data_IF_509889211479
#
_entry.id   IF_509889211479
#
_cell.length_a   1.000
_cell.length_b   1.000
_cell.length_c   1.000
_cell.angle_alpha   90.00
_cell.angle_beta   90.00
_cell.angle_gamma   90.00
#
_symmetry.space_group_name_H-M   'P 1'
#
loop_
_entity.id
_entity.type
_entity.pdbx_description
1 polymer ?
#
# COMPACT_ATOMS: atom_id res chain seq x y z
N UNK A 1 -11.39 18.18 -4.79
CA UNK A 1 -10.88 16.86 -4.16
C UNK A 1 -9.80 16.82 -3.80
N UNK A 2 -9.25 17.10 -2.30
CA UNK A 2 -7.97 17.18 -2.13
C UNK A 2 -7.19 15.80 -2.82
N UNK A 3 -5.32 15.65 -2.98
CA UNK A 3 -4.64 14.55 -3.54
C UNK A 3 -4.68 13.79 -2.54
N UNK A 4 -4.86 13.70 -1.24
CA UNK A 4 -5.17 13.08 -0.10
C UNK A 4 -6.29 11.80 -0.38
N UNK A 5 -7.47 12.65 -0.53
CA UNK A 5 -8.62 11.97 -1.16
C UNK A 5 -8.74 10.99 -1.70
N UNK A 6 -8.27 11.60 -3.06
CA UNK A 6 -7.90 10.63 -4.44
C UNK A 6 -7.30 9.50 -4.40
N UNK A 7 -6.04 9.61 -3.16
CA UNK A 7 -5.59 8.28 -2.94
C UNK A 7 -5.87 7.70 -2.17
N UNK A 8 -6.36 7.96 -0.93
CA UNK A 8 -6.77 7.13 0.31
C UNK A 8 -7.96 6.29 -0.79
N UNK A 9 -8.96 7.41 -1.80
CA UNK A 9 -9.92 6.30 -2.38
C UNK A 9 -9.45 5.19 -3.15
N UNK A 10 -8.56 6.00 -4.01
CA UNK A 10 -8.22 4.41 -5.38
C UNK A 10 -7.48 3.39 -4.46
N UNK A 11 -6.26 3.51 -3.30
CA UNK A 11 -5.55 2.69 -2.34
C UNK A 11 -7.09 1.94 -1.71
N UNK A 12 -7.96 2.30 -1.33
CA UNK A 12 -9.10 1.68 -0.47
C UNK A 12 -10.00 0.58 -1.13
N UNK A 13 -10.40 1.00 -2.71
CA UNK A 13 -10.74 0.57 -4.25
C UNK A 13 -9.97 -0.56 -4.08
N UNK A 14 -8.89 -0.56 -4.77
CA UNK A 14 -7.63 -1.98 -4.93
C UNK A 14 -7.76 -2.86 -4.14
N UNK A 15 -7.69 -2.29 -2.79
CA UNK A 15 -7.61 -3.15 -1.67
C UNK A 15 -8.76 -4.11 -1.83
N UNK A 16 -9.44 -3.71 -1.63
CA UNK A 16 -11.01 -4.29 -1.79
C UNK A 16 -10.89 -5.22 -2.61
N UNK A 17 -10.65 -5.14 -4.20
CA UNK A 17 -10.15 -5.89 -5.40
C UNK A 17 -9.46 -6.99 -5.07
N UNK A 18 -8.26 -6.61 -4.35
CA UNK A 18 -6.99 -7.32 -3.76
C UNK A 18 -7.61 -8.64 -3.15
N UNK A 19 -8.67 -8.33 -1.86
CA UNK A 19 -8.87 -9.25 -1.12
C UNK A 19 -9.91 -10.12 -1.74
N UNK A 20 -10.78 -9.52 -2.64
CA UNK A 20 -12.09 -10.61 -3.30
C UNK A 20 -10.96 -11.45 -4.23
N UNK A 21 -10.20 -10.71 -5.26
CA UNK A 21 -9.24 -11.78 -5.73
C UNK A 21 -8.49 -13.32 -5.25
N UNK A 22 -7.90 -12.53 -4.52
CA UNK A 22 -7.59 -13.95 -3.30
C UNK A 22 -8.36 -14.64 -3.02
N UNK A 23 -9.65 -14.26 -2.11
CA UNK A 23 -10.84 -14.99 -1.97
C UNK A 23 -11.16 -15.95 -2.82
N UNK A 24 -11.52 -15.23 -3.94
CA UNK A 24 -11.84 -16.04 -5.21
C UNK A 24 -10.86 -17.57 -6.13
N UNK A 25 -9.30 -16.90 -5.87
CA UNK A 25 -8.28 -17.83 -6.42
C UNK A 25 -7.79 -18.79 -5.34
N UNK A 26 -8.63 -18.63 -4.02
CA UNK A 26 -7.73 -19.34 -3.12
C UNK A 26 -7.76 -21.18 -2.71
N UNK A 27 -9.04 -20.83 -3.44
CA UNK A 27 -9.28 -22.66 -3.46
C UNK A 27 -8.28 -23.30 -4.72
N UNK A 28 -8.05 -22.34 -5.70
CA UNK A 28 -7.40 -23.46 -6.98
C UNK A 28 -6.16 -23.34 -7.19
N UNK A 29 -5.37 -22.91 -5.76
CA UNK A 29 -4.17 -23.08 -6.12
C UNK A 29 -3.43 -23.72 -4.47
N UNK A 30 -2.45 -24.32 -4.69
CA UNK A 30 -1.88 -24.82 -3.53
C UNK A 30 -1.02 -24.08 -2.50
N UNK A 31 -0.88 -22.78 -2.70
CA UNK A 31 0.01 -22.26 -1.92
C UNK A 31 -0.36 -21.11 -2.12
N UNK A 32 -1.03 -20.33 -0.78
CA UNK A 32 -1.47 -19.10 -0.38
C UNK A 32 -0.65 -17.99 -0.50
N UNK A 33 0.46 -18.69 0.04
CA UNK A 33 1.86 -17.36 0.09
C UNK A 33 1.98 -16.74 -1.43
N UNK A 34 2.43 -18.10 -2.21
CA UNK A 34 2.63 -17.73 -3.86
C UNK A 34 1.46 -16.75 -4.62
N UNK A 35 0.36 -16.93 -4.03
CA UNK A 35 -1.04 -16.33 -4.93
C UNK A 35 -1.13 -15.02 -4.67
N UNK A 36 -0.76 -15.27 -2.96
CA UNK A 36 -0.77 -13.44 -2.37
C UNK A 36 0.45 -12.86 -3.27
N UNK A 37 1.59 -13.27 -3.17
CA UNK A 37 2.69 -12.25 -3.70
C UNK A 37 2.39 -12.51 -5.34
N UNK A 38 2.10 -13.11 -6.15
CA UNK A 38 1.51 -12.81 -7.29
C UNK A 38 0.22 -11.66 -7.43
N UNK A 39 -1.13 -12.07 -6.48
CA UNK A 39 -1.66 -11.03 -6.91
C UNK A 39 -0.89 -9.78 -6.46
N UNK A 40 -0.26 -9.72 -4.99
CA UNK A 40 0.08 -8.31 -5.10
C UNK A 40 1.35 -7.43 -5.73
N UNK A 41 2.08 -7.97 -6.56
CA UNK A 41 2.56 -8.20 -7.38
C UNK A 41 2.22 -7.24 -8.40
N UNK A 42 1.06 -7.83 -9.46
CA UNK A 42 0.20 -7.20 -9.92
C UNK A 42 -0.41 -6.41 -9.81
N UNK A 43 -1.04 -6.34 -8.49
CA UNK A 43 -1.49 -4.62 -7.65
C UNK A 43 -0.79 -3.93 -7.95
N UNK A 44 0.14 -3.84 -7.19
CA UNK A 44 1.25 -3.23 -7.02
C UNK A 44 1.73 -2.21 -8.81
N UNK A 45 2.09 -2.92 -9.54
CA UNK A 45 2.19 -2.58 -10.82
C UNK A 45 0.87 -1.44 -11.69
N UNK A 46 -0.22 -2.08 -11.55
CA UNK A 46 -1.68 -1.60 -11.82
C UNK A 46 -1.31 0.25 -11.02
N UNK A 47 -1.58 -0.08 -9.55
CA UNK A 47 -1.66 0.95 -8.57
C UNK A 47 -0.60 1.92 -9.05
N UNK A 48 0.54 1.71 -9.25
CA UNK A 48 1.84 2.76 -9.87
C UNK A 48 1.34 3.28 -10.83
N UNK A 49 1.00 2.91 -11.90
CA UNK A 49 0.07 3.50 -12.85
C UNK A 49 -0.97 4.22 -13.15
N UNK A 50 -1.64 3.94 -12.00
CA UNK A 50 -2.70 4.84 -12.09
C UNK A 50 -2.42 5.73 -11.13
N UNK A 51 -2.02 5.79 -10.12
CA UNK A 51 -1.14 6.87 -9.27
C UNK A 51 -0.28 7.41 -10.01
N UNK A 52 0.73 7.62 -10.95
CA UNK A 52 1.22 8.74 -11.49
C UNK A 52 0.16 9.44 -12.19
N UNK A 53 -0.96 8.58 -12.92
CA UNK A 53 -1.60 9.27 -14.09
C UNK A 53 -2.68 10.56 -13.61
N UNK A 54 -2.94 9.93 -12.36
CA UNK A 54 -4.50 10.46 -11.62
C UNK A 54 -4.10 11.57 -10.60
N UNK A 55 -2.58 11.36 -10.00
CA UNK A 55 -2.37 11.80 -8.71
C UNK A 55 -1.24 12.51 -8.47
N UNK A 56 0.13 11.64 -8.99
CA UNK A 56 1.13 12.75 -9.00
C UNK A 56 2.33 12.77 -10.67
N UNK A 57 1.31 13.25 -11.17
CA UNK A 57 1.67 13.65 -13.04
C UNK A 57 2.84 14.40 -13.20
N UNK A 58 3.27 14.92 -12.35
CA UNK A 58 4.38 15.91 -12.72
C UNK A 58 5.63 15.43 -12.10
N UNK A 59 6.14 14.31 -10.92
CA UNK A 59 7.22 13.31 -10.18
C UNK A 59 7.81 12.90 -11.61
N UNK A 60 9.49 13.26 -11.93
CA UNK A 60 10.14 12.86 -13.07
C UNK A 60 10.34 11.54 -12.57
N UNK A 61 10.93 11.45 -11.28
CA UNK A 61 11.05 9.61 -11.02
C UNK A 61 9.84 8.88 -10.60
N UNK A 62 8.69 9.13 -10.78
CA UNK A 62 7.88 8.35 -9.99
C UNK A 62 7.71 7.07 -9.35
N UNK A 63 8.25 6.11 -10.53
CA UNK A 63 8.05 4.88 -10.46
C UNK A 63 9.23 4.42 -9.68
N UNK A 64 10.48 4.84 -9.55
CA UNK A 64 11.14 4.59 -8.71
C UNK A 64 11.53 4.82 -7.44
N UNK A 65 10.93 6.05 -7.00
CA UNK A 65 10.43 6.84 -5.59
C UNK A 65 9.13 5.64 -5.43
N UNK A 66 8.28 5.06 -5.99
CA UNK A 66 6.89 4.40 -5.57
C UNK A 66 7.32 3.15 -5.44
N UNK A 67 8.36 2.43 -6.42
CA UNK A 67 8.80 0.88 -6.12
C UNK A 67 9.68 1.26 -4.64
N UNK A 68 10.88 2.03 -4.16
CA UNK A 68 11.46 1.71 -3.24
C UNK A 68 10.51 2.09 -2.07
N UNK A 69 9.79 2.90 -1.92
CA UNK A 69 8.14 2.63 -0.86
C UNK A 69 8.03 1.56 -0.57
N UNK A 70 7.42 0.97 -1.69
CA UNK A 70 6.50 -0.20 -1.63
C UNK A 70 7.14 -1.02 -1.29
N UNK A 71 8.55 -1.11 -1.14
CA UNK A 71 9.73 -2.38 -1.17
C UNK A 71 9.82 -2.30 0.54
N UNK A 72 9.99 -1.09 1.19
CA UNK A 72 10.13 -0.76 2.04
C UNK A 72 8.62 -0.92 3.46
N UNK A 73 7.46 -0.71 2.29
CA UNK A 73 6.26 -0.64 3.07
C UNK A 73 6.13 -2.29 3.94
N UNK A 74 6.88 -3.49 4.28
CA UNK A 74 6.88 -4.80 4.65
C UNK A 74 7.76 -4.23 6.28
N UNK A 75 9.05 -3.53 5.60
CA UNK A 75 9.83 -3.17 7.24
C UNK A 75 8.85 -2.28 8.07
N UNK A 76 8.15 -1.19 7.27
CA UNK A 76 7.64 -0.04 8.41
C UNK A 76 6.09 -0.43 8.62
N UNK A 77 5.58 -1.51 8.13
CA UNK A 77 4.35 -1.83 8.48
C UNK A 77 4.90 -3.00 9.98
N UNK A 78 5.53 -3.54 9.38
CA UNK A 78 6.34 -4.94 10.81
C UNK A 78 6.59 -3.84 12.09
N UNK A 79 7.23 -2.36 11.74
CA UNK A 79 8.04 -1.57 12.95
C UNK A 79 6.77 -0.79 13.66
N UNK A 80 5.62 -0.35 12.98
CA UNK A 80 4.69 0.48 13.39
C UNK A 80 3.59 -1.37 14.28
N UNK A 81 3.72 -2.15 13.92
CA UNK A 81 3.37 -3.58 14.56
C UNK A 81 3.63 -3.44 15.74
N UNK A 82 4.86 -3.80 15.77
CA UNK A 82 5.66 -3.97 17.03
C UNK A 82 5.33 -2.69 18.06
N UNK A 83 5.34 -1.21 17.47
CA UNK A 83 5.50 -0.12 18.56
C UNK A 83 4.11 -0.43 19.51
N UNK A 84 3.18 -0.96 18.42
CA UNK A 84 1.55 -0.56 18.66
C UNK A 84 1.30 -1.90 19.51
N UNK A 85 1.94 -3.05 19.21
CA UNK A 85 1.61 -3.86 20.25
C UNK A 85 2.50 -3.89 21.57
N UNK A 86 3.52 -3.05 21.79
CA UNK A 86 4.31 -2.82 23.04
C UNK A 86 3.62 -1.81 23.65
N UNK A 87 2.81 -1.07 23.22
CA UNK A 87 2.44 0.60 23.88
C UNK A 87 0.94 0.45 24.07
N UNK A 88 0.06 -0.68 23.30
CA UNK A 88 -1.44 -0.62 23.65
C UNK A 88 -2.23 -1.75 23.34
N UNK A 89 -0.85 -3.28 23.61
CA UNK A 89 -1.07 -4.35 24.33
C UNK A 89 -2.39 -5.50 23.68
N UNK A 90 -3.58 -4.92 23.31
CA UNK A 90 -4.69 -5.91 23.77
C UNK A 90 -4.85 -6.37 21.80
N UNK A 91 -4.65 -5.73 20.76
CA UNK A 91 -4.99 -6.52 19.32
C UNK A 91 -4.34 -6.23 18.20
N UNK A 92 -3.53 -7.47 17.80
CA UNK A 92 -2.91 -7.61 16.51
C UNK A 92 -3.75 -7.51 15.24
N UNK A 93 -4.63 -7.49 15.30
CA UNK A 93 -5.76 -7.21 13.96
C UNK A 93 -5.76 -5.61 13.62
N UNK A 94 -6.41 -4.91 15.19
CA UNK A 94 -6.08 -3.78 15.04
C UNK A 94 -4.62 -2.72 14.96
N UNK A 95 -3.96 -3.58 15.49
CA UNK A 95 -2.35 -2.61 15.39
C UNK A 95 -1.99 -3.12 13.88
N UNK A 96 -2.43 -3.98 12.80
CA UNK A 96 -2.07 -4.47 11.57
C UNK A 96 -2.90 -3.21 10.89
N UNK A 97 -4.24 -2.96 10.90
CA UNK A 97 -5.07 -2.09 10.45
C UNK A 97 -4.46 -0.49 10.82
N UNK A 98 -4.12 -0.38 11.68
CA UNK A 98 -3.56 1.34 12.02
C UNK A 98 -2.09 1.15 11.53
N UNK A 99 -0.76 -0.13 11.06
CA UNK A 99 0.35 0.22 10.77
C UNK A 99 0.46 0.24 9.11
N UNK A 100 -0.74 -0.35 8.86
CA UNK A 100 -0.95 -0.08 7.41
C UNK A 100 -1.64 1.14 7.01
N UNK A 101 -2.08 2.00 7.40
CA UNK A 101 -2.79 2.85 7.56
C UNK A 101 -1.63 4.10 7.45
N UNK A 102 -0.67 3.93 8.79
CA UNK A 102 0.28 4.48 8.91
C UNK A 102 1.74 4.89 7.46
N UNK A 103 1.84 3.15 7.45
CA UNK A 103 2.55 3.05 5.96
C UNK A 103 1.84 4.18 4.06
N UNK A 104 0.71 3.47 4.53
CA UNK A 104 0.21 4.16 3.47
C UNK A 104 0.13 5.91 3.25
N UNK A 105 0.32 6.46 5.06
CA UNK A 105 0.07 7.95 5.12
C UNK A 105 1.53 7.95 4.56
N UNK A 106 2.53 7.68 5.16
CA UNK A 106 4.34 7.57 5.22
C UNK A 106 4.31 7.79 3.15
N UNK A 107 4.36 6.85 2.37
CA UNK A 107 4.07 6.44 1.27
C UNK A 107 3.47 7.69 0.47
N UNK A 108 2.46 8.15 1.14
CA UNK A 108 1.98 9.28 0.20
C UNK A 108 2.80 10.63 0.89
N UNK A 109 3.19 10.93 1.85
CA UNK A 109 3.97 12.18 2.17
C UNK A 109 5.13 12.16 1.12
N UNK A 110 5.79 10.99 1.17
CA UNK A 110 7.08 11.10 0.12
C UNK A 110 6.49 11.33 -1.20
N UNK A 111 5.46 10.23 -1.43
CA UNK A 111 5.34 10.42 -3.24
C UNK A 111 5.21 12.47 -3.13
N UNK A 112 4.28 12.96 -2.42
CA UNK A 112 3.75 14.69 -2.22
C UNK A 112 4.54 15.45 -2.29
N UNK A 113 5.82 14.85 -1.91
CA UNK A 113 7.38 16.33 -1.21
C UNK A 113 7.74 16.20 -2.52
N UNK A 114 7.81 14.57 -3.05
CA UNK A 114 8.48 14.63 -4.64
C UNK A 114 8.15 15.35 -5.52
N UNK A 115 6.56 15.50 -5.74
CA UNK A 115 5.41 16.18 -6.74
C UNK A 115 5.76 17.34 -6.43
N UNK A 116 6.13 17.87 -5.30
CA UNK A 116 6.01 19.59 -4.81
C UNK A 116 7.30 20.38 -5.31
N UNK A 117 8.45 19.55 -4.77
CA UNK A 117 9.71 19.39 -5.61
C UNK A 117 10.15 20.00 -7.32
N UNK A 118 9.00 19.40 -7.59
CA UNK A 118 8.94 19.32 -9.43
C UNK A 118 7.71 20.13 -9.76
#
# INVERSE_FOLDING_TARGET
MSKLIKYYLLISFFYILEIYIFWVFQKMVLNDILLNFSIRIFFVIIFSHFLRKNIFNKVQSFYLIFYSVALLNPLISSMFIYLILNFFSENVTFAKLLADIFTSAISFVILYMANEMN
#
